data_IF_743490218708
#
_entry.id   IF_743490218708
#
_cell.length_a   1.000
_cell.length_b   1.000
_cell.length_c   1.000
_cell.angle_alpha   90.00
_cell.angle_beta   90.00
_cell.angle_gamma   90.00
#
_symmetry.space_group_name_H-M   'P 1'
#
loop_
_entity.id
_entity.type
_entity.pdbx_description
1 polymer ?
#
# COMPACT_ATOMS: atom_id res chain seq x y z
N UNK A 1 2.19 -4.36 -19.86
CA UNK A 1 2.45 -5.06 -18.25
C UNK A 1 1.74 -5.14 -17.55
N UNK A 2 1.01 -6.01 -16.46
CA UNK A 2 -0.03 -6.11 -15.65
C UNK A 2 -0.21 -4.83 -15.11
N UNK A 3 -1.04 -3.64 -15.70
CA UNK A 3 -1.26 -2.62 -14.65
C UNK A 3 -3.01 -3.41 -13.97
N UNK A 4 -3.05 -2.32 -13.09
CA UNK A 4 -4.82 -2.43 -11.98
C UNK A 4 -5.33 -3.22 -13.27
N UNK A 5 -5.58 -2.88 -14.79
CA UNK A 5 -6.52 -2.90 -15.48
C UNK A 5 -6.85 -4.58 -15.71
N UNK A 6 -5.88 -5.84 -15.26
CA UNK A 6 -6.01 -7.01 -15.51
C UNK A 6 -6.63 -7.42 -13.73
N UNK A 7 -7.08 -7.02 -13.22
CA UNK A 7 -7.57 -7.23 -11.84
C UNK A 7 -9.10 -8.55 -12.63
N UNK A 8 -8.52 -10.07 -12.17
CA UNK A 8 -10.03 -10.53 -12.25
C UNK A 8 -11.00 -10.34 -11.33
N UNK A 9 -12.04 -10.53 -11.99
CA UNK A 9 -13.60 -10.37 -11.33
C UNK A 9 -13.77 -10.65 -9.68
N UNK A 10 -13.43 -11.86 -9.33
CA UNK A 10 -13.70 -12.36 -8.03
C UNK A 10 -12.66 -11.29 -7.05
N UNK A 11 -11.21 -10.49 -7.57
CA UNK A 11 -11.09 -9.81 -6.63
C UNK A 11 -11.36 -8.65 -6.87
N UNK A 12 -12.16 -8.03 -7.70
CA UNK A 12 -12.31 -6.56 -7.90
C UNK A 12 -13.54 -5.86 -7.04
N UNK A 13 -14.10 -7.49 -6.41
CA UNK A 13 -15.26 -6.81 -5.22
C UNK A 13 -14.26 -6.17 -3.95
N UNK A 14 -12.92 -6.42 -3.59
CA UNK A 14 -12.03 -5.98 -2.57
C UNK A 14 -11.01 -4.60 -3.20
N UNK A 15 -11.35 -4.16 -4.19
CA UNK A 15 -11.00 -2.72 -4.89
C UNK A 15 -11.95 -1.96 -4.51
N UNK A 16 -11.73 -0.44 -4.41
CA UNK A 16 -12.61 0.50 -4.28
C UNK A 16 -11.58 1.54 -5.04
N UNK A 17 -12.65 2.47 -5.32
CA UNK A 17 -11.84 4.27 -6.06
C UNK A 17 -11.58 4.56 -4.83
N UNK A 18 -10.78 5.68 -5.32
CA UNK A 18 -9.95 6.38 -3.63
C UNK A 18 -11.18 7.95 -4.35
N UNK A 19 -11.95 7.90 -3.28
CA UNK A 19 -12.60 9.80 -3.42
C UNK A 19 -11.42 10.25 -2.76
N UNK A 20 -10.77 10.93 -3.63
CA UNK A 20 -9.66 11.95 -3.35
C UNK A 20 -10.41 13.41 -3.15
N UNK A 21 -11.56 13.47 -2.95
CA UNK A 21 -12.38 14.58 -2.36
C UNK A 21 -12.70 14.83 -0.92
N UNK A 22 -12.41 13.55 -0.08
CA UNK A 22 -12.99 13.05 0.60
C UNK A 22 -11.40 14.08 1.93
N UNK A 23 -10.47 14.03 1.05
CA UNK A 23 -8.87 14.31 2.24
C UNK A 23 -9.35 15.91 2.87
N UNK A 24 -9.13 15.80 3.85
CA UNK A 24 -9.33 17.48 4.63
C UNK A 24 -7.72 17.66 4.43
N UNK A 25 -7.41 19.58 4.69
CA UNK A 25 -6.45 20.00 4.60
C UNK A 25 -5.92 19.31 5.59
N UNK A 26 -6.39 18.89 7.18
CA UNK A 26 -6.00 18.37 8.15
C UNK A 26 -4.82 17.08 7.68
N UNK A 27 -5.92 16.26 7.44
CA UNK A 27 -5.41 14.99 6.84
C UNK A 27 -4.12 14.92 5.73
N UNK A 28 -3.68 16.01 5.03
CA UNK A 28 -2.80 16.69 4.00
C UNK A 28 -1.59 16.83 5.06
N UNK A 29 -1.78 17.91 5.73
CA UNK A 29 -1.36 18.48 6.85
C UNK A 29 -0.38 17.47 7.70
N UNK A 30 -1.02 16.42 7.94
CA UNK A 30 -0.68 15.31 9.13
C UNK A 30 0.34 14.27 7.84
N UNK A 31 -0.19 14.10 7.03
CA UNK A 31 0.51 13.71 5.92
C UNK A 31 2.01 13.82 5.88
N UNK A 32 1.77 15.58 5.36
CA UNK A 32 3.18 15.98 5.30
C UNK A 32 4.09 15.93 6.36
N UNK A 33 3.47 16.24 7.75
CA UNK A 33 3.96 16.19 9.11
C UNK A 33 4.95 15.15 8.99
N UNK A 34 3.54 13.57 8.63
CA UNK A 34 4.97 12.46 9.14
C UNK A 34 6.06 12.34 7.73
N UNK A 35 5.34 12.07 6.72
CA UNK A 35 6.17 12.17 5.56
C UNK A 35 7.78 13.00 5.94
N UNK A 36 7.78 13.77 6.75
CA UNK A 36 8.99 14.90 6.75
C UNK A 36 9.69 14.60 7.93
N UNK A 37 8.84 13.83 8.90
CA UNK A 37 9.69 13.14 9.77
C UNK A 37 10.68 12.32 9.57
N UNK A 38 9.63 11.14 8.80
CA UNK A 38 9.97 9.76 8.38
C UNK A 38 11.33 10.22 7.04
N UNK A 39 11.27 11.10 6.52
CA UNK A 39 12.68 11.40 5.40
C UNK A 39 13.60 11.85 6.29
N UNK A 40 13.48 12.48 7.18
CA UNK A 40 14.75 13.22 8.17
C UNK A 40 15.11 12.07 8.83
N UNK A 41 14.42 10.98 9.45
CA UNK A 41 15.06 9.57 9.73
C UNK A 41 15.40 8.86 8.98
N UNK A 42 15.14 8.35 7.68
CA UNK A 42 15.23 7.37 7.07
C UNK A 42 16.46 7.87 6.00
N UNK A 43 16.69 9.01 5.93
CA UNK A 43 17.73 9.73 5.18
C UNK A 43 19.40 8.75 5.65
N UNK A 44 19.30 8.68 7.00
CA UNK A 44 20.73 8.58 7.96
C UNK A 44 20.11 6.91 7.74
N UNK A 45 19.20 6.18 8.03
CA UNK A 45 18.96 4.86 8.79
C UNK A 45 18.09 3.81 7.55
N UNK A 46 17.59 4.44 6.55
CA UNK A 46 16.67 3.47 5.50
C UNK A 46 18.04 2.89 4.66
N UNK A 47 17.32 1.88 3.87
CA UNK A 47 18.10 1.44 2.74
C UNK A 47 18.41 2.54 1.85
N UNK A 48 19.47 2.97 1.11
CA UNK A 48 19.68 4.46 -0.08
C UNK A 48 18.65 4.66 -1.27
N UNK A 49 17.69 3.12 -1.23
CA UNK A 49 17.06 3.36 -2.37
C UNK A 49 15.38 3.91 -1.72
N UNK A 50 15.35 3.87 -0.28
CA UNK A 50 14.08 4.32 0.30
C UNK A 50 13.79 5.68 -0.08
N UNK A 51 14.73 6.84 -0.20
CA UNK A 51 14.43 8.48 -1.09
C UNK A 51 14.30 8.25 -2.12
N UNK A 52 14.76 7.92 -3.18
CA UNK A 52 14.40 7.65 -4.50
C UNK A 52 13.30 6.62 -4.80
N UNK A 53 12.88 5.45 -4.01
CA UNK A 53 12.09 4.52 -4.17
C UNK A 53 10.49 5.82 -3.84
N UNK A 54 10.49 6.43 -3.33
CA UNK A 54 8.96 7.58 -2.67
C UNK A 54 8.84 8.20 -3.44
N UNK A 55 9.98 8.61 -4.64
CA UNK A 55 9.42 9.73 -5.79
C UNK A 55 9.28 8.95 -6.83
N UNK A 56 10.36 7.40 -7.12
CA UNK A 56 9.79 6.41 -8.56
C UNK A 56 8.41 5.70 -7.99
N UNK A 57 7.81 5.89 -6.92
CA UNK A 57 6.79 4.98 -6.96
C UNK A 57 5.20 6.18 -6.67
N UNK A 58 5.34 7.38 -7.16
CA UNK A 58 4.28 8.30 -7.13
C UNK A 58 4.41 8.90 -5.91
N UNK A 59 5.00 8.41 -4.51
CA UNK A 59 4.92 8.84 -3.24
C UNK A 59 5.64 10.70 -3.41
N UNK A 60 4.29 12.01 -2.89
CA UNK A 60 4.59 12.80 -2.91
C UNK A 60 4.86 13.17 -1.12
N UNK A 61 5.89 14.23 -0.84
CA UNK A 61 5.87 14.25 0.62
C UNK A 61 5.07 15.53 0.97
N UNK A 62 4.64 15.97 0.03
CA UNK A 62 3.57 17.41 0.11
C UNK A 62 2.04 17.23 0.57
N UNK A 63 1.64 16.19 -0.55
CA UNK A 63 0.29 15.65 0.09
C UNK A 63 -0.19 14.56 -0.17
N UNK A 64 -1.29 13.73 0.18
CA UNK A 64 -1.54 12.62 0.20
C UNK A 64 -1.52 12.15 -1.02
N UNK A 65 -1.12 10.50 -2.23
CA UNK A 65 -0.71 11.03 -3.28
C UNK A 65 -1.92 10.12 -3.65
N UNK A 66 -2.37 10.33 -5.16
CA UNK A 66 -3.68 9.74 -5.69
C UNK A 66 -2.93 8.40 -6.24
N UNK A 67 -3.88 7.70 -5.91
CA UNK A 67 -3.39 5.60 -6.14
C UNK A 67 -3.96 5.66 -8.15
N UNK A 68 -4.22 6.53 -8.81
CA UNK A 68 -3.68 6.41 -9.87
C UNK A 68 -2.14 7.14 -10.07
N UNK A 69 -2.06 7.62 -9.66
CA UNK A 69 -0.43 8.55 -10.23
C UNK A 69 0.72 7.28 -9.57
N UNK A 70 0.23 6.51 -8.40
CA UNK A 70 1.21 5.94 -7.94
C UNK A 70 1.27 4.27 -9.15
N UNK A 71 -0.24 3.98 -9.16
CA UNK A 71 -0.25 2.84 -10.64
C UNK A 71 0.09 3.40 -11.85
N UNK A 72 0.47 4.60 -12.00
CA UNK A 72 1.33 5.09 -13.37
C UNK A 72 2.54 4.84 -13.03
N UNK A 73 3.18 4.92 -12.19
CA UNK A 73 4.28 5.16 -11.40
C UNK A 73 4.79 3.37 -11.19
N UNK A 74 4.45 2.56 -10.84
CA UNK A 74 4.64 1.45 -10.28
C UNK A 74 4.34 0.37 -11.76
N UNK A 75 3.75 1.28 -13.28
CA UNK A 75 3.84 0.51 -14.14
C UNK A 75 4.60 0.64 -14.62
N UNK A 76 5.67 1.16 -14.66
CA UNK A 76 7.56 1.14 -15.16
C UNK A 76 8.07 0.31 -15.02
N UNK A 77 7.65 -0.49 -13.64
CA UNK A 77 8.46 -1.81 -13.34
C UNK A 77 8.07 -3.29 -13.26
N UNK A 78 6.61 -2.86 -13.85
CA UNK A 78 5.94 -3.86 -14.00
C UNK A 78 4.96 -4.63 -12.96
N UNK A 79 5.03 -3.49 -12.12
CA UNK A 79 3.84 -3.04 -10.82
C UNK A 79 2.53 -2.32 -11.10
N UNK A 80 1.78 -2.72 -9.98
CA UNK A 80 0.34 -1.64 -10.19
C UNK A 80 -0.27 -1.12 -8.57
N UNK A 81 -1.09 -0.07 -8.42
CA UNK A 81 -1.75 -0.40 -7.29
C UNK A 81 -3.06 -0.13 -7.49
N UNK A 82 -3.84 -0.26 -6.41
CA UNK A 82 -5.23 -0.14 -6.60
C UNK A 82 -5.74 -0.03 -4.83
N UNK A 83 -7.07 1.04 -5.00
CA UNK A 83 -7.46 1.10 -3.59
C UNK A 83 -7.83 -0.09 -3.10
N UNK A 84 -7.65 -0.03 -1.88
CA UNK A 84 -9.56 -1.03 -1.09
C UNK A 84 -9.62 -0.36 0.39
N UNK A 85 -10.47 -1.00 1.05
CA UNK A 85 -10.81 -0.33 1.98
C UNK A 85 -10.71 -1.15 3.43
N UNK A 86 -9.80 -0.26 3.63
CA UNK A 86 -9.58 -1.11 5.29
C UNK A 86 -9.16 -2.49 5.24
N UNK A 87 -9.00 -3.30 6.00
CA UNK A 87 -8.63 -4.81 5.70
C UNK A 87 -9.34 -6.04 4.58
N UNK A 88 -8.53 -6.57 3.54
CA UNK A 88 -9.12 -7.42 2.60
C UNK A 88 -8.91 -8.61 3.39
N UNK A 89 -9.78 -9.38 2.65
CA UNK A 89 -9.07 -10.72 3.23
C UNK A 89 -7.61 -11.05 3.11
N UNK A 90 -6.65 -11.57 3.86
CA UNK A 90 -5.22 -12.10 3.27
C UNK A 90 -4.87 -12.82 1.93
N UNK A 91 -6.14 -13.83 1.95
CA UNK A 91 -6.07 -14.81 0.45
C UNK A 91 -6.24 -13.75 -0.69
N UNK A 92 -6.79 -12.82 -0.78
CA UNK A 92 -7.49 -12.05 -1.74
C UNK A 92 -6.16 -10.64 -2.03
N UNK A 93 -5.23 -10.43 -0.58
CA UNK A 93 -4.43 -10.03 -1.06
C UNK A 93 -3.07 -10.08 -1.56
N UNK A 94 -2.64 -11.43 -1.24
CA UNK A 94 -1.50 -12.33 -1.36
C UNK A 94 -1.56 -12.26 -3.18
N UNK A 95 -2.91 -12.86 -3.50
CA UNK A 95 -3.30 -13.04 -4.74
C UNK A 95 -3.26 -11.77 -5.68
N UNK A 96 -3.11 -10.69 -4.99
CA UNK A 96 -3.13 -9.44 -6.07
C UNK A 96 -1.54 -9.09 -5.89
N UNK A 97 -0.69 -9.25 -4.57
CA UNK A 97 0.38 -9.06 -4.89
C UNK A 97 1.09 -9.75 -5.68
N UNK A 98 0.59 -11.11 -6.28
CA UNK A 98 1.56 -11.86 -6.49
C UNK A 98 1.11 -11.55 -8.43
N UNK A 99 0.29 -11.37 -8.28
CA UNK A 99 0.01 -10.98 -9.79
C UNK A 99 0.97 -9.12 -10.01
N UNK A 100 1.64 -8.78 -8.84
CA UNK A 100 2.26 -7.31 -9.10
C UNK A 100 1.55 -6.19 -9.18
N UNK A 101 0.67 -6.25 -7.94
CA UNK A 101 -0.44 -5.38 -7.77
C UNK A 101 -0.71 -5.07 -6.45
N UNK A 102 -0.04 -3.58 -5.65
CA UNK A 102 0.02 -3.43 -4.57
C UNK A 102 -1.68 -2.80 -4.13
N UNK A 103 -2.20 -3.22 -3.12
CA UNK A 103 -3.44 -3.01 -2.70
C UNK A 103 -3.21 -1.75 -1.45
N UNK A 104 -3.68 -0.66 -1.73
CA UNK A 104 -3.45 0.20 -0.89
C UNK A 104 -4.77 0.95 0.16
N UNK A 105 -4.59 0.46 1.20
CA UNK A 105 -5.61 1.12 2.08
C UNK A 105 -5.65 3.01 2.18
N UNK A 106 -6.60 3.60 1.58
CA UNK A 106 -6.88 4.71 1.51
C UNK A 106 -7.20 5.39 2.66
N UNK A 107 -7.75 5.06 3.84
CA UNK A 107 -7.81 5.96 4.79
C UNK A 107 -6.52 6.45 5.44
N UNK A 108 -6.64 7.65 6.23
CA UNK A 108 -5.07 8.84 7.19
C UNK A 108 -5.45 8.68 7.92
N UNK A 109 -4.86 8.13 8.57
CA UNK A 109 -4.50 8.13 10.34
C UNK A 109 -5.05 9.61 10.95
N UNK A 110 -5.36 9.64 11.77
CA UNK A 110 -5.88 11.15 12.80
C UNK A 110 -4.45 11.59 13.11
N UNK A 111 -4.44 13.06 13.77
CA UNK A 111 -3.68 13.62 14.42
C UNK A 111 -3.21 13.26 15.98
N UNK A 112 -3.87 12.77 16.30
CA UNK A 112 -4.15 11.80 17.90
C UNK A 112 -3.65 10.69 17.62
N UNK A 113 -3.63 10.41 16.51
CA UNK A 113 -2.14 8.65 15.99
C UNK A 113 -1.39 8.49 15.01
N UNK A 114 -0.94 10.10 15.15
CA UNK A 114 0.08 10.49 13.87
C UNK A 114 1.23 9.12 14.03
N UNK A 115 1.91 8.72 15.82
CA UNK A 115 3.25 8.12 15.69
C UNK A 115 2.82 6.77 15.62
N UNK A 116 1.40 6.04 15.79
CA UNK A 116 1.05 4.20 15.86
C UNK A 116 -0.46 4.55 15.58
N UNK A 117 -0.93 4.20 14.86
CA UNK A 117 -2.40 3.35 14.30
C UNK A 117 -2.51 1.43 14.52
N UNK A 118 -3.30 0.56 15.20
CA UNK A 118 -2.94 -0.74 14.53
C UNK A 118 -3.59 -0.81 13.38
N UNK A 119 -4.52 -0.17 12.52
CA UNK A 119 -5.27 -0.68 11.17
C UNK A 119 -4.14 -0.23 10.43
N UNK A 120 -3.43 -0.90 9.27
CA UNK A 120 -3.33 -0.38 7.91
C UNK A 120 -3.85 0.80 7.58
N UNK A 121 -3.15 1.86 7.25
CA UNK A 121 -3.62 3.28 6.52
C UNK A 121 -2.57 3.44 5.26
N UNK A 122 -3.12 4.65 5.06
CA UNK A 122 -2.21 4.89 3.07
C UNK A 122 -0.79 5.13 3.58
N UNK A 123 -0.62 5.93 4.98
CA UNK A 123 0.93 6.13 5.42
C UNK A 123 1.75 5.23 5.08
N UNK A 124 1.22 3.56 5.62
CA UNK A 124 1.89 2.53 6.29
C UNK A 124 1.97 2.50 4.66
N UNK A 125 0.93 2.35 3.80
CA UNK A 125 1.27 1.22 2.91
C UNK A 125 2.28 1.85 1.56
N UNK A 126 1.83 3.10 1.30
CA UNK A 126 2.60 3.85 0.36
C UNK A 126 4.04 4.75 0.77
N UNK A 127 3.81 5.17 1.71
CA UNK A 127 5.32 5.87 2.39
C UNK A 127 6.20 4.42 2.98
N UNK A 128 5.44 3.22 3.71
CA UNK A 128 6.34 2.36 3.93
C UNK A 128 6.73 1.04 2.84
N UNK A 129 5.83 0.36 2.48
CA UNK A 129 5.95 -0.35 1.40
C UNK A 129 6.28 -0.16 0.00
N UNK A 130 5.71 0.87 -0.77
CA UNK A 130 6.09 0.88 -2.15
C UNK A 130 7.39 1.19 -2.38
N UNK A 131 8.27 2.33 -1.45
CA UNK A 131 9.13 2.37 -2.01
C UNK A 131 10.23 1.28 -2.30
N UNK A 132 10.73 0.70 -1.66
CA UNK A 132 11.55 -0.51 -1.81
C UNK A 132 11.10 -1.44 -3.12
N UNK A 133 9.72 -1.30 -3.89
CA UNK A 133 9.29 -1.74 -5.05
C UNK A 133 10.44 -1.21 -6.32
N UNK A 134 10.94 0.17 -6.03
CA UNK A 134 12.10 0.69 -7.20
C UNK A 134 13.41 -0.10 -7.38
N UNK A 135 13.33 -1.57 -5.97
CA UNK A 135 14.56 -1.91 -6.12
C UNK A 135 14.16 -3.32 -7.22
N UNK A 136 14.30 -3.74 -8.28
CA UNK A 136 14.08 -4.63 -8.92
C UNK A 136 14.02 -6.21 -8.87
N UNK A 137 15.32 -6.63 -7.59
CA UNK A 137 15.78 -7.48 -7.28
C UNK A 137 14.30 -7.70 -5.57
N UNK A 138 14.52 -6.45 -4.86
CA UNK A 138 13.10 -7.06 -4.26
C UNK A 138 12.04 -7.37 -4.48
N UNK A 139 11.24 -6.43 -5.60
CA UNK A 139 10.23 -6.22 -6.40
C UNK A 139 10.00 -7.86 -7.13
N UNK A 140 10.69 -8.40 -7.13
CA UNK A 140 11.07 -10.00 -7.89
C UNK A 140 10.72 -10.80 -6.85
N UNK A 141 11.58 -10.51 -6.03
CA UNK A 141 11.08 -11.70 -4.79
C UNK A 141 9.68 -11.24 -4.25
N UNK A 142 9.77 -9.89 -3.95
CA UNK A 142 7.99 -10.33 -3.21
C UNK A 142 6.77 -10.33 -4.16
N UNK A 143 7.04 -10.53 -5.43
CA UNK A 143 6.00 -10.96 -6.17
C UNK A 143 5.98 -12.63 -6.21
N UNK A 144 7.50 -13.18 -6.26
CA UNK A 144 7.47 -14.84 -5.95
C UNK A 144 6.62 -15.34 -4.80
N UNK A 145 7.55 -14.53 -3.34
CA UNK A 145 6.93 -14.93 -2.09
C UNK A 145 5.33 -14.83 -2.06
N UNK A 146 4.52 -13.70 -2.91
CA UNK A 146 3.52 -13.38 -2.86
C UNK A 146 2.62 -14.86 -3.90
N UNK A 147 3.30 -15.05 -4.81
CA UNK A 147 2.71 -16.19 -5.33
C UNK A 147 2.85 -18.04 -4.80
N UNK A 148 3.84 -18.07 -4.01
CA UNK A 148 4.36 -18.80 -3.30
C UNK A 148 3.12 -18.91 -1.65
N UNK A 149 3.12 -17.85 -1.02
CA UNK A 149 1.94 -17.44 -0.47
C UNK A 149 0.67 -17.74 -0.03
N UNK A 150 0.36 -17.26 -1.04
CA UNK A 150 -1.08 -17.18 -1.73
C UNK A 150 -1.69 -18.87 -2.25
N UNK A 151 -0.47 -19.81 -1.78
CA UNK A 151 -1.19 -21.94 -1.83
C UNK A 151 -1.33 -21.99 -0.28
N UNK A 152 -0.56 -21.19 0.50
CA UNK A 152 -0.59 -21.43 1.92
C UNK A 152 -2.85 -21.49 2.09
N UNK A 153 -2.85 -22.61 2.76
CA UNK A 153 -4.45 -23.31 3.48
C UNK A 153 -4.29 -21.99 4.79
N UNK A 154 -5.90 -20.98 4.48
CA UNK A 154 -6.39 -20.28 5.99
C UNK A 154 -6.71 -21.74 6.66
N UNK A 155 -6.18 -21.20 7.99
CA UNK A 155 -6.97 -22.17 8.84
C UNK A 155 -8.22 -21.63 9.17
N UNK A 156 -9.01 -22.21 10.53
CA UNK A 156 -10.45 -21.48 10.80
C UNK A 156 -9.62 -20.46 11.73
N UNK A 157 -8.69 -20.26 12.20
CA UNK A 157 -8.55 -19.19 13.21
C UNK A 157 -8.01 -17.64 12.44
N UNK A 158 -7.30 -18.32 11.52
CA UNK A 158 -7.10 -17.32 10.24
C UNK A 158 -8.69 -16.50 9.62
N UNK A 159 -9.14 -17.17 9.65
CA UNK A 159 -10.90 -16.70 9.07
C UNK A 159 -11.39 -15.91 10.41
N UNK A 160 -11.31 -16.62 11.70
CA UNK A 160 -12.08 -16.03 12.70
C UNK A 160 -11.32 -14.43 13.07
N UNK A 161 -10.08 -14.97 12.86
CA UNK A 161 -9.05 -13.34 13.30
C UNK A 161 -9.80 -12.11 11.96
N UNK A 162 -9.80 -12.42 10.96
CA UNK A 162 -10.20 -11.52 9.85
C UNK A 162 -11.72 -10.97 10.33
N UNK A 163 -12.58 -12.10 10.59
CA UNK A 163 -13.84 -12.17 10.63
C UNK A 163 -14.09 -10.81 11.68
N UNK A 164 -13.34 -10.56 12.70
CA UNK A 164 -13.08 -10.20 13.95
C UNK A 164 -12.22 -8.82 13.55
N UNK A 165 -11.63 -8.96 12.89
CA UNK A 165 -10.38 -7.52 12.52
C UNK A 165 -11.66 -6.38 11.69
N UNK A 166 -11.98 -7.25 10.61
CA UNK A 166 -12.89 -6.39 9.69
C UNK A 166 -14.20 -5.47 10.46
N UNK A 167 -14.71 -5.34 11.39
CA UNK A 167 -15.70 -5.33 12.26
C UNK A 167 -15.70 -3.85 13.27
N UNK A 168 -14.07 -3.82 12.92
CA UNK A 168 -13.26 -2.44 13.92
C UNK A 168 -13.16 -1.24 12.68
#
# INVERSE_FOLDING_TARGET
>A
MPGSEKIPEYLRKYCKAQDYGRYTPREHSTWRYILRQAQDFFKDHAVPIYLEGLKKTGVSLEQIPKISDMDKCLREFGWGAVGVSGFIPPSAFLDLQARGIMPIAMDMRTLEHVGYTPAPDIVHEAAGHLPILADPLYREYFKQYATMAKKALQTKEDIALYEAVRVL
#
